data_IF_231621287162
#
_entry.id   IF_231621287162
#
_cell.length_a   1.000
_cell.length_b   1.000
_cell.length_c   1.000
_cell.angle_alpha   90.00
_cell.angle_beta   90.00
_cell.angle_gamma   90.00
#
_symmetry.space_group_name_H-M   'P 1'
#
loop_
_entity.id
_entity.type
_entity.pdbx_description
1 polymer ?
#
# COMPACT_ATOMS: atom_id res chain seq x y z
N UNK A 1 -10.15 14.60 -13.53
CA UNK A 1 -9.02 13.56 -14.48
C UNK A 1 -7.80 14.62 -13.95
N UNK A 2 -6.90 15.29 -14.70
CA UNK A 2 -6.67 16.75 -14.36
C UNK A 2 -6.68 17.55 -13.13
N UNK A 3 -5.37 18.34 -12.54
CA UNK A 3 -5.47 18.83 -11.35
C UNK A 3 -5.86 20.69 -12.28
N UNK A 4 -5.29 21.52 -11.90
CA UNK A 4 -5.42 22.85 -12.37
C UNK A 4 -3.97 23.48 -12.82
N UNK A 5 -3.17 22.39 -12.62
CA UNK A 5 -1.89 22.54 -13.47
C UNK A 5 -1.36 21.16 -14.11
N UNK A 6 -2.22 20.63 -14.67
CA UNK A 6 -2.36 19.69 -15.62
C UNK A 6 -1.77 18.04 -15.42
N UNK A 7 -2.04 18.07 -13.94
CA UNK A 7 -1.30 16.47 -13.99
C UNK A 7 -2.21 16.01 -13.29
N UNK A 8 -1.97 14.37 -13.30
CA UNK A 8 -2.81 13.72 -12.88
C UNK A 8 -3.02 13.96 -11.05
N UNK A 9 -4.54 13.67 -10.25
CA UNK A 9 -4.02 14.04 -8.74
C UNK A 9 -3.28 13.25 -8.24
N UNK A 10 -2.72 12.04 -8.33
CA UNK A 10 -2.13 11.35 -7.52
C UNK A 10 -1.78 9.82 -8.60
N UNK A 11 -0.52 8.68 -7.93
CA UNK A 11 -0.55 7.71 -8.62
C UNK A 11 -1.48 6.71 -8.42
N UNK A 12 -2.50 6.93 -7.29
CA UNK A 12 -3.18 5.92 -7.22
C UNK A 12 -4.50 5.50 -7.96
N UNK A 13 -4.30 6.39 -8.85
CA UNK A 13 -5.72 6.09 -9.78
C UNK A 13 -4.32 6.35 -11.60
N UNK A 14 -5.36 5.54 -12.09
CA UNK A 14 -5.63 4.93 -13.38
C UNK A 14 -4.27 6.18 -14.10
N UNK A 15 -5.17 6.90 -14.44
CA UNK A 15 -4.26 8.03 -15.16
C UNK A 15 -3.28 8.34 -14.67
N UNK A 16 -2.72 8.47 -13.12
CA UNK A 16 -1.00 8.42 -12.64
C UNK A 16 -0.64 7.66 -12.58
N UNK A 17 -1.19 6.20 -12.36
CA UNK A 17 -0.26 4.93 -12.68
C UNK A 17 0.44 5.24 -14.02
N UNK A 18 -0.84 5.42 -15.43
CA UNK A 18 -0.23 5.49 -16.52
C UNK A 18 0.93 6.45 -16.43
N UNK A 19 0.76 7.69 -16.08
CA UNK A 19 1.89 8.71 -15.91
C UNK A 19 3.03 8.16 -15.72
N UNK A 20 3.12 7.36 -14.34
CA UNK A 20 4.50 6.62 -13.51
C UNK A 20 4.68 5.81 -14.74
N UNK A 21 3.66 4.51 -15.34
CA UNK A 21 4.44 3.65 -16.43
C UNK A 21 5.52 4.82 -17.21
N UNK A 22 4.81 6.07 -17.61
CA UNK A 22 5.67 6.23 -18.52
C UNK A 22 7.16 7.08 -18.23
N UNK A 23 6.78 7.52 -16.97
CA UNK A 23 8.44 8.24 -16.40
C UNK A 23 9.55 6.84 -16.15
N UNK A 24 8.92 5.77 -15.80
CA UNK A 24 9.63 4.41 -15.40
C UNK A 24 10.39 4.38 -17.47
N UNK A 25 9.54 3.91 -17.98
CA UNK A 25 9.56 3.47 -19.33
C UNK A 25 10.85 4.99 -20.27
N UNK A 26 10.30 6.08 -19.65
CA UNK A 26 11.34 7.01 -20.76
C UNK A 26 12.28 7.47 -20.09
N UNK A 27 12.38 7.51 -18.40
CA UNK A 27 13.34 8.81 -17.85
C UNK A 27 14.62 7.58 -17.24
N UNK A 28 14.18 6.41 -17.04
CA UNK A 28 14.99 5.12 -16.06
C UNK A 28 15.39 4.33 -16.90
N UNK A 29 16.68 4.43 -17.17
CA UNK A 29 17.03 3.14 -18.24
C UNK A 29 16.38 3.15 -19.47
N UNK A 30 16.50 4.52 -20.38
CA UNK A 30 16.26 5.06 -21.32
C UNK A 30 15.95 3.88 -22.68
N UNK A 31 17.66 3.06 -22.76
CA UNK A 31 17.56 2.04 -23.52
C UNK A 31 17.17 0.91 -23.50
N UNK A 32 16.34 0.32 -22.37
CA UNK A 32 15.50 -0.81 -22.32
C UNK A 32 14.43 -0.48 -23.13
N UNK A 33 14.29 -2.06 -23.78
CA UNK A 33 12.95 -2.36 -24.26
C UNK A 33 12.07 -3.10 -22.94
N UNK A 34 11.11 -2.84 -23.86
CA UNK A 34 9.64 -3.02 -22.89
C UNK A 34 10.11 -4.34 -22.34
N UNK A 35 10.42 -5.34 -22.96
CA UNK A 35 10.30 -6.83 -22.10
C UNK A 35 11.27 -6.66 -20.97
N UNK A 36 12.49 -6.11 -21.00
CA UNK A 36 13.90 -5.80 -20.34
C UNK A 36 13.66 -4.49 -19.47
N UNK A 37 12.24 -3.84 -19.69
CA UNK A 37 11.63 -2.83 -18.85
C UNK A 37 10.84 -3.52 -17.36
N UNK A 38 9.89 -4.72 -18.25
CA UNK A 38 8.95 -5.63 -17.35
C UNK A 38 10.21 -6.29 -16.76
N UNK A 39 10.49 -7.11 -17.08
CA UNK A 39 11.62 -7.66 -16.08
C UNK A 39 12.71 -6.73 -15.10
N UNK A 40 12.94 -5.72 -15.23
CA UNK A 40 13.34 -4.66 -14.66
C UNK A 40 12.50 -4.29 -13.33
N UNK A 41 10.89 -4.55 -13.57
CA UNK A 41 10.08 -3.84 -12.77
C UNK A 41 9.74 -5.18 -11.87
N UNK A 42 9.57 -6.38 -12.02
CA UNK A 42 9.56 -7.79 -11.90
C UNK A 42 10.92 -7.74 -10.70
N UNK A 43 11.63 -8.17 -11.11
CA UNK A 43 12.89 -7.92 -9.94
C UNK A 43 12.72 -6.84 -8.88
N UNK A 44 11.86 -5.60 -8.99
CA UNK A 44 11.97 -5.25 -7.75
C UNK A 44 11.07 -5.39 -6.82
N UNK A 45 9.73 -6.35 -7.76
CA UNK A 45 8.93 -6.61 -6.48
C UNK A 45 9.47 -8.10 -5.88
N UNK A 46 10.34 -8.90 -6.76
CA UNK A 46 10.78 -9.77 -6.22
C UNK A 46 11.59 -9.46 -5.21
N UNK A 47 12.57 -8.69 -4.75
CA UNK A 47 13.32 -8.50 -3.69
C UNK A 47 12.04 -7.61 -2.51
N UNK A 48 11.14 -7.36 -2.09
CA UNK A 48 10.68 -6.54 -2.17
C UNK A 48 9.10 -7.75 -1.43
N UNK A 49 9.09 -8.96 -2.31
CA UNK A 49 8.72 -10.41 -1.59
C UNK A 49 9.92 -11.21 -0.79
N UNK A 50 10.91 -10.68 -1.19
CA UNK A 50 11.52 -11.34 -0.49
C UNK A 50 12.34 -12.85 -1.16
N UNK A 51 12.37 -12.41 -2.44
CA UNK A 51 12.56 -13.59 -3.50
C UNK A 51 11.75 -14.84 -3.96
N UNK A 52 10.62 -14.51 -3.62
CA UNK A 52 9.42 -15.40 -4.30
C UNK A 52 9.30 -14.71 -5.34
N UNK A 53 8.75 -15.57 -6.21
CA UNK A 53 8.25 -15.63 -7.94
C UNK A 53 7.15 -15.08 -8.35
N UNK A 54 6.85 -13.63 -8.40
CA UNK A 54 6.02 -13.18 -9.03
C UNK A 54 5.51 -13.95 -10.32
N UNK A 55 4.57 -14.05 -11.02
CA UNK A 55 3.72 -14.71 -11.89
C UNK A 55 3.41 -13.45 -13.09
N UNK A 56 2.61 -13.76 -14.42
CA UNK A 56 2.27 -12.59 -15.41
C UNK A 56 1.52 -13.90 -15.84
N UNK A 57 0.25 -13.02 -15.81
CA UNK A 57 -1.01 -13.77 -16.95
C UNK A 57 -1.17 -13.34 -17.52
N UNK A 58 -0.72 -13.51 -19.03
CA UNK A 58 -0.60 -13.57 -20.42
C UNK A 58 -2.60 -12.94 -20.81
N UNK A 59 -3.38 -13.84 -20.17
CA UNK A 59 -4.59 -13.79 -20.30
C UNK A 59 -5.42 -12.90 -20.46
N UNK A 60 -5.27 -12.37 -18.91
CA UNK A 60 -5.67 -11.36 -18.43
C UNK A 60 -4.85 -9.59 -19.30
N UNK A 61 -3.43 -9.79 -18.99
CA UNK A 61 -3.03 -8.60 -20.19
C UNK A 61 -3.97 -8.64 -21.62
N UNK A 62 -3.85 -9.80 -22.28
CA UNK A 62 -5.05 -9.95 -23.95
C UNK A 62 -5.92 -8.89 -23.45
N UNK A 63 -6.98 -9.39 -22.78
CA UNK A 63 -8.33 -8.86 -22.28
C UNK A 63 -8.39 -7.56 -21.89
N UNK A 64 -7.33 -7.19 -20.71
CA UNK A 64 -7.49 -6.12 -19.91
C UNK A 64 -6.95 -4.48 -21.64
N UNK A 65 -6.04 -5.02 -22.40
CA UNK A 65 -5.97 -4.53 -23.48
C UNK A 65 -6.42 -4.53 -24.71
N UNK A 66 -7.63 -5.32 -24.66
CA UNK A 66 -8.67 -5.45 -25.92
C UNK A 66 -9.90 -4.35 -25.42
N UNK A 67 -9.94 -4.52 -23.77
CA UNK A 67 -11.36 -3.52 -23.55
C UNK A 67 -10.97 -2.26 -22.65
N UNK A 68 -9.41 -1.83 -23.17
CA UNK A 68 -8.82 -0.57 -22.62
C UNK A 68 -9.22 0.78 -23.18
N UNK A 69 -10.47 0.58 -23.32
CA UNK A 69 -11.07 2.05 -24.21
C UNK A 69 -11.18 3.02 -23.21
N UNK A 70 -11.44 3.38 -21.76
CA UNK A 70 -11.27 4.70 -20.94
C UNK A 70 -9.67 4.58 -20.76
N UNK A 71 -8.92 3.47 -20.63
CA UNK A 71 -7.00 4.11 -20.65
C UNK A 71 -6.88 4.70 -21.58
N UNK A 72 -7.15 4.37 -22.61
CA UNK A 72 -6.74 4.87 -23.90
C UNK A 72 -6.83 6.42 -24.26
N UNK A 73 -8.76 6.88 -23.72
CA UNK A 73 -8.91 7.91 -23.82
C UNK A 73 -8.58 8.58 -22.90
N UNK A 74 -7.95 8.39 -21.58
CA UNK A 74 -6.98 8.78 -20.53
C UNK A 74 -5.52 8.94 -21.46
N UNK A 75 -5.44 8.38 -22.07
CA UNK A 75 -3.40 7.77 -22.47
C UNK A 75 -3.94 9.72 -23.24
N UNK A 76 -4.73 9.51 -24.51
CA UNK A 76 -4.83 10.34 -25.59
C UNK A 76 -5.00 12.30 -24.23
N UNK A 77 -5.86 12.48 -23.64
CA UNK A 77 -6.45 13.37 -23.21
C UNK A 77 -4.84 13.59 -22.15
N UNK A 78 -3.82 13.05 -21.83
CA UNK A 78 -2.81 13.55 -21.38
C UNK A 78 -1.66 14.02 -21.47
N UNK A 79 -2.01 13.29 -22.84
CA UNK A 79 -0.95 13.74 -24.49
C UNK A 79 -0.86 15.11 -24.50
N UNK A 80 -2.23 15.33 -24.83
CA UNK A 80 -2.70 16.59 -25.39
C UNK A 80 -2.10 17.55 -24.07
N UNK A 81 -2.31 17.39 -23.13
CA UNK A 81 -1.90 18.47 -22.33
C UNK A 81 -0.54 18.48 -21.31
N UNK A 82 0.50 17.77 -22.15
CA UNK A 82 1.89 17.60 -22.48
C UNK A 82 1.92 16.87 -21.08
N UNK A 83 1.42 16.23 -20.59
CA UNK A 83 1.75 15.49 -19.30
C UNK A 83 2.84 14.55 -19.02
N UNK A 84 2.77 13.67 -20.24
CA UNK A 84 4.40 12.79 -20.33
C UNK A 84 5.42 13.51 -20.25
N UNK A 85 6.68 13.07 -20.01
CA UNK A 85 8.20 13.20 -20.56
C UNK A 85 8.29 13.35 -22.03
N UNK A 86 9.13 14.28 -22.52
CA UNK A 86 9.57 14.26 -23.86
C UNK A 86 9.81 13.17 -24.83
N UNK A 87 9.64 12.52 -25.88
CA UNK A 87 9.89 10.98 -26.46
C UNK A 87 9.29 9.79 -25.82
N UNK A 88 7.92 10.04 -24.90
CA UNK A 88 7.30 9.14 -24.59
C UNK A 88 6.38 8.62 -25.80
N UNK A 89 6.66 7.18 -26.14
CA UNK A 89 5.54 6.95 -26.90
C UNK A 89 4.59 5.92 -26.12
N UNK A 90 3.30 6.59 -26.45
CA UNK A 90 1.98 6.45 -25.66
C UNK A 90 1.58 5.00 -25.35
N UNK A 91 1.80 3.99 -26.92
CA UNK A 91 1.28 2.81 -27.24
C UNK A 91 2.47 1.95 -26.20
N UNK A 92 3.56 2.30 -26.18
CA UNK A 92 4.48 1.25 -25.19
C UNK A 92 4.12 1.19 -24.32
N UNK A 93 3.80 3.05 -23.66
CA UNK A 93 3.79 2.75 -22.06
C UNK A 93 2.09 2.83 -21.56
N UNK A 94 1.15 2.51 -22.60
CA UNK A 94 -0.19 1.82 -22.21
C UNK A 94 0.08 0.37 -22.72
N UNK A 95 1.01 -0.52 -22.85
CA UNK A 95 1.46 -1.92 -23.48
C UNK A 95 2.00 -2.50 -21.58
N UNK A 96 3.11 -1.37 -21.48
CA UNK A 96 3.66 -1.58 -20.38
C UNK A 96 2.91 -1.69 -18.95
N UNK A 97 2.09 -0.42 -19.00
CA UNK A 97 0.77 -0.21 -18.08
C UNK A 97 0.19 -1.54 -17.63
N UNK A 98 -0.55 -2.02 -19.30
CA UNK A 98 -1.27 -3.48 -19.05
C UNK A 98 -0.51 -4.67 -18.56
N UNK A 99 1.00 -4.51 -19.15
CA UNK A 99 2.14 -5.76 -18.14
C UNK A 99 1.75 -5.47 -16.87
N UNK A 100 2.20 -4.38 -16.50
CA UNK A 100 2.58 -4.61 -14.86
C UNK A 100 0.69 -4.69 -13.72
N UNK A 101 -0.34 -4.25 -14.69
CA UNK A 101 -1.22 -4.50 -13.84
C UNK A 101 -1.99 -5.96 -14.12
N UNK A 102 -1.28 -6.96 -14.97
CA UNK A 102 -1.34 -8.14 -15.20
C UNK A 102 -0.42 -9.47 -14.35
N UNK A 103 0.06 -8.45 -13.23
CA UNK A 103 1.23 -9.76 -12.66
C UNK A 103 0.28 -9.99 -11.58
N UNK A 104 0.85 -11.52 -11.44
CA UNK A 104 0.58 -12.26 -10.54
C UNK A 104 1.15 -12.34 -9.03
N UNK A 105 0.49 -12.84 -7.94
CA UNK A 105 1.09 -13.14 -6.44
C UNK A 105 -0.17 -13.72 -5.65
N UNK A 106 0.58 -14.25 -4.81
CA UNK A 106 -0.22 -14.83 -3.51
C UNK A 106 -0.42 -13.97 -2.84
N UNK A 107 -1.28 -14.05 -1.80
CA UNK A 107 -1.66 -13.51 -0.27
C UNK A 107 -0.06 -13.76 0.54
N UNK A 108 0.57 -14.76 0.14
CA UNK A 108 2.06 -15.00 1.12
C UNK A 108 3.09 -13.89 0.56
N UNK A 109 3.35 -13.69 -0.74
CA UNK A 109 4.36 -12.82 -1.40
C UNK A 109 3.57 -11.79 -1.35
N UNK A 110 2.70 -11.13 -1.32
CA UNK A 110 2.39 -9.74 -1.12
C UNK A 110 2.38 -9.20 0.21
N UNK A 111 2.13 -10.06 1.38
CA UNK A 111 2.40 -9.62 2.83
C UNK A 111 3.44 -9.49 2.90
N UNK A 112 4.66 -10.28 2.47
CA UNK A 112 5.98 -9.65 2.54
C UNK A 112 5.98 -8.28 1.40
N UNK A 113 5.83 -8.26 0.73
CA UNK A 113 5.80 -6.67 0.15
C UNK A 113 5.20 -6.02 0.92
N UNK A 114 3.91 -5.64 1.93
CA UNK A 114 3.49 -4.75 2.96
C UNK A 114 4.43 -5.04 3.83
N UNK A 115 4.68 -5.95 3.99
CA UNK A 115 5.82 -5.89 5.53
C UNK A 115 6.89 -5.05 5.22
N UNK A 116 7.53 -4.99 3.92
CA UNK A 116 8.59 -4.37 3.22
C UNK A 116 8.21 -3.13 3.06
N UNK A 117 6.64 -2.53 3.02
CA UNK A 117 6.56 -0.80 3.39
C UNK A 117 6.48 -0.43 4.85
N UNK A 118 6.02 -1.82 5.57
CA UNK A 118 5.99 -1.54 6.95
C UNK A 118 7.42 -1.37 7.58
N UNK A 119 8.75 -1.68 6.98
CA UNK A 119 9.70 -1.73 7.70
C UNK A 119 10.70 -0.78 7.08
N UNK A 120 9.81 0.09 6.89
CA UNK A 120 10.49 1.25 6.17
C UNK A 120 11.02 1.20 4.99
N UNK A 121 10.82 -0.31 4.09
CA UNK A 121 12.01 -0.14 2.85
C UNK A 121 12.58 -1.45 2.50
N UNK A 122 12.53 -1.93 3.67
CA UNK A 122 13.96 -3.16 4.34
C UNK A 122 13.48 -4.33 4.07
N UNK A 123 13.00 -5.20 3.23
CA UNK A 123 12.54 -6.28 3.12
C UNK A 123 12.84 -7.31 4.49
N UNK A 124 11.59 -7.95 5.06
CA UNK A 124 11.72 -8.33 6.46
C UNK A 124 12.32 -10.03 6.51
N UNK A 125 12.20 -10.30 5.80
CA UNK A 125 12.57 -12.04 6.07
C UNK A 125 14.22 -12.38 4.74
N UNK A 126 14.02 -11.24 3.88
CA UNK A 126 15.93 -11.17 3.76
C UNK A 126 17.09 -9.57 3.88
N UNK A 127 16.50 -9.15 4.91
CA UNK A 127 16.97 -8.01 5.15
C UNK A 127 17.56 -6.73 4.16
N UNK A 128 17.56 -7.41 3.02
CA UNK A 128 17.82 -6.52 2.16
C UNK A 128 16.59 -4.91 2.00
N UNK A 129 17.95 -3.64 1.79
CA UNK A 129 17.27 -1.95 1.75
C UNK A 129 17.18 -2.19 0.39
N UNK A 130 15.81 -2.38 -0.15
CA UNK A 130 14.91 -2.20 -1.02
C UNK A 130 14.56 -0.63 -1.60
N UNK A 131 14.11 -0.29 -0.50
CA UNK A 131 13.38 1.23 -0.92
C UNK A 131 13.72 2.19 0.15
N UNK A 132 14.38 3.40 -0.12
CA UNK A 132 14.33 4.55 0.60
C UNK A 132 13.45 4.90 1.72
N UNK A 133 13.57 4.61 2.85
CA UNK A 133 13.18 5.19 3.71
C UNK A 133 11.69 6.49 3.19
N UNK A 134 12.34 7.02 2.43
CA UNK A 134 11.30 8.49 2.30
C UNK A 134 10.46 8.39 0.85
N UNK A 135 10.84 7.78 -0.12
CA UNK A 135 9.87 6.94 -1.14
C UNK A 135 9.15 6.32 0.24
N UNK A 136 9.14 5.01 0.60
CA UNK A 136 8.50 4.39 1.41
C UNK A 136 7.19 5.23 2.12
N UNK A 137 7.69 6.33 2.83
CA UNK A 137 6.85 7.53 3.65
C UNK A 137 5.77 7.87 2.50
N UNK A 138 6.43 8.21 1.31
CA UNK A 138 5.51 9.04 0.22
C UNK A 138 4.58 7.93 -0.12
N UNK A 139 4.76 6.75 -0.32
CA UNK A 139 3.99 6.08 -0.95
C UNK A 139 2.67 5.86 0.19
N UNK A 140 3.15 5.20 1.56
CA UNK A 140 2.10 5.23 2.51
C UNK A 140 1.33 6.16 2.99
N UNK A 141 1.61 7.25 2.48
CA UNK A 141 0.82 8.78 3.10
C UNK A 141 0.15 8.48 1.45
N UNK A 142 0.12 8.58 0.57
CA UNK A 142 -0.55 8.46 -0.65
C UNK A 142 -1.47 7.33 -0.41
N UNK A 143 -1.25 5.97 -0.09
CA UNK A 143 -2.00 5.47 0.24
C UNK A 143 -2.97 5.36 1.32
N UNK A 144 -3.05 5.77 2.13
CA UNK A 144 -3.61 6.35 3.59
C UNK A 144 -4.70 7.07 2.77
N UNK A 145 -4.55 8.33 1.88
CA UNK A 145 -5.32 9.33 1.45
C UNK A 145 -6.04 8.77 -0.04
N UNK A 146 -5.70 8.11 -0.59
CA UNK A 146 -6.20 7.42 -1.92
C UNK A 146 -5.92 5.98 -2.77
N UNK A 147 -5.83 5.30 -1.70
CA UNK A 147 -5.33 3.99 -1.60
C UNK A 147 -6.93 2.87 -1.94
N UNK A 148 -8.21 3.56 -1.66
CA UNK A 148 -9.32 2.44 -1.86
C UNK A 148 -10.26 2.96 -2.30
N UNK A 149 -10.23 3.72 -3.55
CA UNK A 149 -10.72 4.27 -4.59
C UNK A 149 -11.72 5.56 -3.58
N UNK A 150 -12.69 5.91 -4.12
CA UNK A 150 -13.93 6.42 -3.62
C UNK A 150 -14.22 6.30 -2.16
N UNK A 151 -13.60 5.02 -1.46
CA UNK A 151 -13.93 4.63 -0.23
C UNK A 151 -12.93 5.21 0.43
N UNK A 152 -11.54 5.99 0.11
CA UNK A 152 -10.81 6.15 0.25
C UNK A 152 -10.57 7.24 1.93
N UNK A 153 -11.05 8.18 1.79
CA UNK A 153 -11.55 9.36 2.64
C UNK A 153 -12.34 8.50 4.34
N UNK A 154 -13.22 7.72 3.65
CA UNK A 154 -13.95 6.86 4.93
C UNK A 154 -13.05 5.87 5.34
N UNK A 155 -11.95 5.07 4.49
CA UNK A 155 -11.42 3.90 5.16
C UNK A 155 -10.32 4.90 6.05
N UNK A 156 -9.87 6.12 5.94
CA UNK A 156 -8.34 6.51 5.99
C UNK A 156 -9.39 6.68 7.98
N UNK A 157 -10.61 7.16 7.82
CA UNK A 157 -11.30 7.68 9.01
C UNK A 157 -11.79 6.47 9.89
N UNK A 158 -12.26 5.35 9.12
CA UNK A 158 -12.35 4.07 10.15
C UNK A 158 -11.35 3.29 10.56
N UNK A 159 -10.94 2.97 9.61
CA UNK A 159 -9.51 2.22 9.67
C UNK A 159 -8.14 2.67 10.10
N UNK A 160 -7.95 3.76 9.39
CA UNK A 160 -6.81 4.64 9.68
C UNK A 160 -5.57 4.08 9.32
N UNK A 161 -5.31 3.13 8.35
CA UNK A 161 -4.05 2.37 7.92
C UNK A 161 -4.13 2.73 6.53
N UNK A 162 -2.82 2.77 5.64
CA UNK A 162 -2.42 2.77 4.57
C UNK A 162 -2.72 1.92 4.22
N UNK A 163 -3.70 1.52 2.73
CA UNK A 163 -4.24 0.43 1.87
C UNK A 163 -4.10 0.72 0.37
N UNK A 164 -3.97 -0.68 -0.07
CA UNK A 164 -4.24 -0.40 -1.86
C UNK A 164 -5.54 -1.20 -2.04
N UNK A 165 -6.36 -1.02 -2.43
CA UNK A 165 -7.36 -1.82 -3.47
C UNK A 165 -7.58 -2.52 -4.66
N UNK A 166 -7.44 -3.87 -5.06
CA UNK A 166 -7.58 -3.55 -6.27
C UNK A 166 -8.90 -4.68 -6.96
N UNK A 167 -8.80 -4.42 -8.05
CA UNK A 167 -10.25 -5.05 -9.14
C UNK A 167 -10.12 -6.74 -8.76
N UNK A 168 -9.01 -7.42 -8.65
CA UNK A 168 -8.95 -8.90 -8.48
C UNK A 168 -8.99 -9.40 -6.95
N UNK A 169 -10.00 -8.34 -6.02
CA UNK A 169 -10.35 -8.52 -4.98
C UNK A 169 -9.15 -8.47 -3.51
N UNK A 170 -8.14 -8.36 -3.99
CA UNK A 170 -7.02 -7.58 -2.91
C UNK A 170 -6.77 -6.51 -2.21
N UNK A 171 -6.53 -7.17 -1.15
CA UNK A 171 -6.82 -5.47 -0.62
C UNK A 171 -5.01 -5.62 0.23
N UNK A 172 -4.26 -5.01 0.05
CA UNK A 172 -2.73 -4.73 0.28
C UNK A 172 -3.08 -3.84 1.52
N UNK A 173 -2.60 -4.28 2.94
CA UNK A 173 -2.97 -3.30 4.10
C UNK A 173 -1.59 -3.24 4.64
N UNK A 174 -0.87 -2.54 5.28
CA UNK A 174 0.29 -1.65 5.79
C UNK A 174 -0.29 -1.37 7.64
N UNK A 175 0.68 -1.87 8.54
CA UNK A 175 0.86 -1.40 9.78
C UNK A 175 1.89 -1.00 9.59
N UNK A 176 2.38 0.39 9.55
CA UNK A 176 3.71 1.29 9.78
C UNK A 176 4.34 0.65 11.16
N UNK A 177 5.59 -0.23 10.86
CA UNK A 177 6.37 -0.71 12.20
C UNK A 177 6.05 -1.88 12.96
N UNK A 178 5.04 -2.43 12.31
CA UNK A 178 4.53 -3.31 12.94
C UNK A 178 4.36 -4.91 12.25
N UNK A 179 3.38 -4.44 10.80
CA UNK A 179 3.26 -5.81 9.91
C UNK A 179 2.86 -5.26 8.70
N UNK A 180 2.67 -6.30 7.37
CA UNK A 180 2.10 -5.95 6.49
C UNK A 180 1.06 -7.32 6.15
N UNK A 181 0.21 -6.91 5.35
CA UNK A 181 -0.98 -7.68 5.35
C UNK A 181 -1.52 -8.04 3.92
N UNK A 182 -1.76 -8.62 3.43
CA UNK A 182 -2.63 -8.94 2.33
C UNK A 182 -3.94 -9.59 2.16
N UNK A 183 -5.03 -9.71 1.88
CA UNK A 183 -6.25 -9.95 2.20
C UNK A 183 -6.88 -10.15 0.73
N UNK A 184 -7.43 -11.22 0.26
CA UNK A 184 -8.06 -11.63 -1.45
C UNK A 184 -9.32 -11.84 -1.03
N UNK A 185 -10.19 -11.34 -1.86
CA UNK A 185 -11.81 -12.12 -1.62
C UNK A 185 -12.35 -11.67 -2.89
N UNK A 186 -12.31 -12.24 -3.78
CA UNK A 186 -12.50 -11.93 -5.61
C UNK A 186 -14.56 -11.16 -5.56
N UNK A 187 -15.30 -11.32 -4.63
CA UNK A 187 -16.46 -10.49 -4.49
C UNK A 187 -16.21 -8.95 -4.14
N UNK A 188 -16.83 -8.14 -5.11
CA UNK A 188 -16.52 -6.94 -4.89
C UNK A 188 -17.64 -5.86 -4.18
N UNK A 189 -17.67 -5.00 -3.72
CA UNK A 189 -18.36 -3.83 -3.17
C UNK A 189 -19.01 -2.88 -4.92
N UNK A 190 -19.69 -2.49 -4.68
CA UNK A 190 -19.51 -1.08 -5.81
C UNK A 190 -18.99 -0.53 -5.74
N UNK A 191 -18.38 0.18 -4.74
CA UNK A 191 -16.85 1.11 -5.28
C UNK A 191 -15.65 0.57 -5.48
N UNK A 192 -15.90 -0.85 -5.63
CA UNK A 192 -14.97 -1.68 -6.35
C UNK A 192 -13.63 -2.03 -5.46
N UNK A 193 -14.08 -2.50 -4.05
CA UNK A 193 -13.23 -2.91 -3.12
C UNK A 193 -13.80 -3.83 -2.73
N UNK A 194 -12.61 -5.12 -2.44
CA UNK A 194 -13.53 -6.47 -1.59
C UNK A 194 -14.07 -6.73 -0.40
N UNK A 195 -15.19 -6.85 -0.51
CA UNK A 195 -16.34 -6.89 0.61
C UNK A 195 -15.37 -7.86 2.00
N UNK A 196 -15.28 -8.69 1.84
CA UNK A 196 -14.17 -9.63 3.22
C UNK A 196 -12.91 -8.49 3.47
N UNK A 197 -12.43 -8.12 2.84
CA UNK A 197 -10.76 -7.52 3.07
C UNK A 197 -11.23 -6.02 3.33
N UNK A 198 -12.74 -5.58 3.21
CA UNK A 198 -12.82 -3.90 3.64
C UNK A 198 -13.17 -4.51 5.45
N UNK A 199 -14.48 -5.67 5.38
CA UNK A 199 -15.11 -6.23 6.88
C UNK A 199 -13.88 -6.72 7.42
N UNK A 200 -12.78 -7.21 7.30
CA UNK A 200 -11.47 -8.00 7.86
C UNK A 200 -10.96 -6.33 8.61
N UNK A 201 -10.81 -5.47 7.52
CA UNK A 201 -9.65 -4.21 8.13
C UNK A 201 -10.58 -3.30 9.14
N UNK A 202 -11.65 -3.74 9.01
CA UNK A 202 -12.43 -3.15 10.49
C UNK A 202 -12.46 -3.43 11.71
N UNK A 203 -12.67 -5.09 11.24
CA UNK A 203 -12.65 -6.19 12.51
C UNK A 203 -11.43 -5.93 13.37
N UNK A 204 -9.58 -6.00 12.60
CA UNK A 204 -8.94 -5.50 13.42
C UNK A 204 -8.37 -4.67 14.11
N UNK A 205 -9.02 -3.06 13.46
CA UNK A 205 -8.56 -2.17 14.56
C UNK A 205 -9.81 -1.89 15.31
N UNK A 206 -10.88 -2.43 15.31
CA UNK A 206 -11.59 -2.47 16.37
C UNK A 206 -10.99 -3.74 17.70
N UNK A 207 -10.95 -4.55 17.06
CA UNK A 207 -9.94 -5.48 18.10
C UNK A 207 -8.58 -4.99 18.66
N UNK A 208 -7.73 -4.35 17.62
CA UNK A 208 -6.40 -3.62 17.96
C UNK A 208 -6.28 -2.42 17.97
N UNK A 209 -5.42 -1.95 18.89
CA UNK A 209 -4.72 0.03 18.71
C UNK A 209 -3.84 -0.09 17.62
N UNK A 210 -4.29 -0.28 16.44
CA UNK A 210 -3.41 0.17 15.52
C UNK A 210 -3.66 1.20 14.65
N UNK A 211 -5.40 1.85 14.96
CA UNK A 211 -5.52 3.00 13.87
C UNK A 211 -4.14 3.56 14.37
N UNK A 212 -4.14 4.44 13.21
CA UNK A 212 -2.92 5.75 13.27
C UNK A 212 -3.23 6.22 14.26
N UNK A 213 -4.23 6.85 14.48
CA UNK A 213 -5.06 7.82 15.36
C UNK A 213 -4.91 7.25 17.03
N UNK A 214 -4.84 6.22 17.23
CA UNK A 214 -4.94 5.26 18.32
C UNK A 214 -4.33 5.55 19.54
N UNK A 215 -4.03 6.15 20.93
CA UNK A 215 -3.61 6.14 21.73
C UNK A 215 -2.88 4.92 22.37
N UNK A 216 -1.25 4.94 22.25
CA UNK A 216 -0.59 3.77 22.74
C UNK A 216 -0.20 3.56 24.43
N UNK A 217 -0.71 4.68 25.08
CA UNK A 217 -0.63 4.67 26.31
C UNK A 217 -1.88 4.38 27.24
N UNK A 218 -2.81 5.06 27.34
CA UNK A 218 -4.20 5.35 27.17
C UNK A 218 -4.96 3.93 26.81
N UNK A 219 -4.77 2.58 27.51
CA UNK A 219 -5.64 1.87 26.53
C UNK A 219 -7.13 2.52 26.56
N UNK A 220 -7.87 1.89 25.44
CA UNK A 220 -8.98 1.51 25.44
C UNK A 220 -9.20 0.59 25.51
N UNK A 221 -10.14 -0.52 25.36
CA UNK A 221 -10.26 -1.46 25.44
C UNK A 221 -9.99 -2.32 24.16
N UNK A 222 -9.58 -2.38 23.50
CA UNK A 222 -8.30 -2.71 22.72
C UNK A 222 -7.22 -3.60 23.02
N UNK A 223 -6.57 -4.30 22.14
CA UNK A 223 -5.79 -4.76 22.42
C UNK A 223 -4.49 -4.51 21.76
N UNK A 224 -3.02 -4.52 22.30
CA UNK A 224 -1.80 -4.43 22.17
C UNK A 224 -0.82 -5.77 22.06
N UNK A 225 -0.66 -5.98 20.80
CA UNK A 225 -0.11 -7.04 21.20
C UNK A 225 2.10 -7.16 20.88
N UNK A 226 1.71 -5.66 20.92
CA UNK A 226 3.29 -5.24 20.77
C UNK A 226 4.17 -5.06 22.49
N UNK A 227 2.88 -5.34 23.36
CA UNK A 227 3.79 -5.50 24.88
C UNK A 227 3.18 -6.49 25.71
N UNK A 228 3.68 -6.89 26.03
CA UNK A 228 4.10 -8.48 27.02
C UNK A 228 3.38 -8.36 28.30
N UNK A 229 2.35 -9.15 27.97
CA UNK A 229 0.89 -8.76 29.50
C UNK A 229 1.68 -9.50 30.37
N UNK A 230 2.56 -9.86 30.77
CA UNK A 230 3.07 -10.41 32.12
C UNK A 230 4.06 -8.86 32.60
N UNK A 231 5.14 -8.71 31.96
CA UNK A 231 5.88 -7.78 32.24
C UNK A 231 5.01 -6.20 32.61
N UNK A 232 3.63 -6.06 31.93
CA UNK A 232 2.87 -5.03 31.85
C UNK A 232 2.22 -4.49 32.99
N UNK A 233 1.58 -5.67 33.52
CA UNK A 233 0.90 -5.79 35.30
C UNK A 233 1.90 -6.10 35.95
N UNK A 234 3.07 -6.49 35.89
CA UNK A 234 3.99 -6.55 36.93
C UNK A 234 4.71 -5.25 37.30
N UNK A 235 4.83 -4.65 35.99
CA UNK A 235 5.38 -3.07 35.99
C UNK A 235 4.58 -1.95 36.92
N UNK A 236 3.20 -1.95 36.27
CA UNK A 236 2.16 -1.03 36.83
C UNK A 236 1.96 -1.62 38.35
N UNK A 237 1.85 -3.06 38.55
CA UNK A 237 1.71 -2.98 40.51
C UNK A 237 2.49 -2.46 41.00
N UNK A 238 4.33 -2.81 40.43
CA UNK A 238 5.47 -2.41 41.28
C UNK A 238 5.19 -0.70 40.89
N UNK A 239 5.31 -0.01 39.92
CA UNK A 239 4.87 1.27 40.16
C UNK A 239 4.25 2.04 41.54
N UNK A 240 2.84 0.95 41.02
CA UNK A 240 1.71 1.31 42.21
C UNK A 240 2.29 1.42 43.83
N UNK A 241 2.52 0.02 43.96
CA UNK A 241 3.23 -0.30 45.26
C UNK A 241 4.53 1.13 45.28
N UNK A 242 5.39 1.65 44.64
CA UNK A 242 6.51 2.36 44.34
C UNK A 242 5.89 3.57 45.24
N UNK A 243 4.45 4.20 44.59
CA UNK A 243 4.17 5.63 44.29
C UNK A 243 3.64 5.65 46.19
N UNK A 244 2.91 4.42 46.36
CA UNK A 244 2.62 3.92 47.82
C UNK A 244 3.27 4.36 48.91
N UNK A 245 4.29 3.78 48.61
CA UNK A 245 5.26 3.46 49.64
C UNK A 245 6.43 4.91 49.73
N UNK A 246 6.53 5.93 48.68
CA UNK A 246 7.03 7.16 48.83
C UNK A 246 5.68 8.03 49.07
N UNK A 247 4.79 7.96 49.34
CA UNK A 247 3.84 8.98 49.52
C UNK A 247 3.46 9.57 48.92
N UNK A 248 3.30 9.59 47.41
CA UNK A 248 3.37 10.19 46.31
C UNK A 248 1.89 10.07 46.07
N UNK A 249 0.82 10.71 46.62
CA UNK A 249 -0.64 11.21 46.36
C UNK A 249 -0.90 11.40 45.24
N UNK A 250 -0.06 11.67 44.32
CA UNK A 250 -0.13 12.88 43.11
C UNK A 250 -0.38 11.92 42.14
N UNK A 251 0.61 10.50 42.05
CA UNK A 251 1.08 9.69 41.35
C UNK A 251 0.14 8.33 41.33
N UNK A 252 -0.73 8.15 42.33
CA UNK A 252 -1.92 7.48 42.99
C UNK A 252 -2.92 7.90 42.47
N UNK A 253 -3.44 8.84 42.13
CA UNK A 253 -4.72 9.68 41.80
C UNK A 253 -4.23 9.83 40.16
N UNK A 254 -3.55 9.63 39.57
CA UNK A 254 -3.09 9.23 38.10
C UNK A 254 -3.76 7.98 37.42
#
# INVERSE_FOLDING_TARGET
>A
MLTTSEKPHNPMINAGAILVCSLLKTLVKPDMTLAEKFDYTMQWFKKMSGGENLGFNNAVFLSEREAADRNYALGFYMREHKCYPDKTNLRECMDFYFQCCSMEATCDSMSVVAATLANGGICPVTEEKVLRPEVVRDVLSLMHSCGMYDYSGQFAFKVGLPAKSGVSGGILVVIPNVMGIFCWSPPLDPLGNSCRGLQFSEEIVSAFNFHRYDNLKHATNKKDPRRHRYETKGLSIVNLLFSAASGDVTALRR
#
